data_IF_171706554064
#
_entry.id   IF_171706554064
#
_cell.length_a   1.000
_cell.length_b   1.000
_cell.length_c   1.000
_cell.angle_alpha   90.00
_cell.angle_beta   90.00
_cell.angle_gamma   90.00
#
_symmetry.space_group_name_H-M   'P 1'
#
loop_
_entity.id
_entity.type
_entity.pdbx_description
1 polymer ?
#
# COMPACT_ATOMS: atom_id res chain seq x y z
N UNK A 1 37.57 31.09 -10.16
CA UNK A 1 38.03 29.15 -10.53
C UNK A 1 37.27 28.31 -10.35
N UNK A 2 36.56 27.24 -11.26
CA UNK A 2 35.35 26.57 -11.15
C UNK A 2 36.11 25.42 -10.34
N UNK A 3 36.58 24.36 -10.14
CA UNK A 3 36.51 23.05 -9.84
C UNK A 3 35.83 22.38 -9.91
N UNK A 4 36.09 21.98 -11.09
CA UNK A 4 34.58 20.38 -11.50
C UNK A 4 35.42 19.08 -10.94
N UNK A 5 34.54 18.73 -9.99
CA UNK A 5 34.62 17.40 -9.35
C UNK A 5 33.99 16.43 -10.31
N UNK A 6 34.85 15.36 -11.12
CA UNK A 6 34.57 14.66 -11.90
C UNK A 6 34.49 13.06 -10.85
N UNK A 7 33.10 12.55 -10.66
CA UNK A 7 32.60 11.52 -9.82
C UNK A 7 32.69 10.64 -11.02
N UNK A 8 33.81 9.41 -10.74
CA UNK A 8 33.74 7.91 -11.27
C UNK A 8 32.88 6.70 -10.91
N UNK A 9 32.09 6.89 -11.55
CA UNK A 9 30.71 5.88 -11.20
C UNK A 9 31.27 4.57 -11.61
N UNK A 10 31.67 3.21 -10.61
CA UNK A 10 32.50 2.03 -10.46
C UNK A 10 31.02 0.98 -10.59
N UNK A 11 31.26 0.23 -12.46
CA UNK A 11 30.09 -0.47 -12.48
C UNK A 11 30.66 -2.05 -12.14
N UNK A 12 30.30 -2.31 -10.92
CA UNK A 12 30.18 -3.49 -10.50
C UNK A 12 29.52 -4.44 -10.94
N UNK A 13 29.69 -5.60 -11.85
CA UNK A 13 28.75 -6.76 -12.38
C UNK A 13 29.09 -7.53 -11.50
N UNK A 14 28.28 -8.25 -10.40
CA UNK A 14 28.13 -9.89 -10.19
C UNK A 14 27.32 -10.65 -10.72
N UNK A 15 28.44 -11.76 -11.81
CA UNK A 15 27.42 -13.00 -12.60
C UNK A 15 27.66 -13.77 -11.40
N UNK A 16 26.78 -14.42 -11.26
CA UNK A 16 26.65 -15.83 -10.56
C UNK A 16 25.54 -16.74 -10.15
N UNK A 17 24.91 -17.65 -10.79
CA UNK A 17 25.73 -18.77 -10.57
C UNK A 17 24.53 -19.66 -10.52
N UNK A 18 23.61 -20.61 -11.39
CA UNK A 18 22.90 -21.50 -11.33
C UNK A 18 22.93 -22.20 -10.19
N UNK A 19 21.98 -22.87 -9.30
CA UNK A 19 21.86 -24.06 -8.83
C UNK A 19 20.58 -24.51 -8.80
N UNK A 20 20.31 -25.81 -9.34
CA UNK A 20 19.33 -26.66 -9.49
C UNK A 20 19.75 -27.87 -8.68
N UNK A 21 18.90 -27.78 -7.84
CA UNK A 21 18.70 -29.10 -6.83
C UNK A 21 17.32 -29.81 -7.67
N UNK A 22 16.82 -30.72 -7.55
CA UNK A 22 16.24 -32.20 -8.31
C UNK A 22 16.15 -32.70 -6.96
N UNK A 23 14.39 -32.81 -5.86
CA UNK A 23 14.21 -34.37 -5.50
C UNK A 23 13.11 -34.74 -5.62
N UNK A 24 13.00 -35.96 -6.01
CA UNK A 24 11.54 -36.50 -6.78
C UNK A 24 11.45 -37.74 -4.97
N UNK A 25 10.05 -38.10 -5.24
CA UNK A 25 9.25 -39.12 -4.55
C UNK A 25 8.70 -38.53 -3.14
N UNK A 26 7.91 -38.84 -2.82
CA UNK A 26 7.24 -40.14 -3.10
C UNK A 26 5.14 -39.67 -2.97
N UNK A 27 4.64 -41.19 -3.45
CA UNK A 27 3.59 -41.74 -3.19
C UNK A 27 3.27 -42.20 -2.16
N UNK A 28 1.73 -42.35 -1.20
CA UNK A 28 1.32 -42.85 -1.06
C UNK A 28 0.06 -43.21 -1.06
N UNK A 29 -0.58 -43.52 -1.85
CA UNK A 29 -2.02 -44.28 -1.66
C UNK A 29 -2.91 -44.80 -0.31
N UNK A 30 -4.03 -44.74 -0.24
CA UNK A 30 -4.92 -45.22 0.55
C UNK A 30 -6.22 -44.92 0.65
N UNK A 31 -6.53 -45.49 -0.44
CA UNK A 31 -8.20 -46.31 -0.14
C UNK A 31 -9.26 -46.18 0.43
N UNK A 32 -10.54 -45.92 0.38
CA UNK A 32 -11.94 -46.59 1.49
C UNK A 32 -12.55 -45.15 1.92
N UNK A 33 -13.58 -45.35 1.60
CA UNK A 33 -14.56 -45.82 1.90
C UNK A 33 -15.95 -44.93 1.46
N UNK A 34 -17.16 -45.52 0.75
CA UNK A 34 -18.11 -45.09 0.26
C UNK A 34 -18.84 -45.42 1.34
N UNK A 35 -19.71 -44.05 2.20
CA UNK A 35 -20.90 -44.26 2.56
C UNK A 35 -21.82 -43.38 2.29
N UNK A 36 -23.65 -44.14 2.10
CA UNK A 36 -24.26 -43.42 1.55
C UNK A 36 -25.16 -42.53 2.14
N UNK A 37 -25.71 -41.61 0.88
CA UNK A 37 -26.78 -40.36 1.25
C UNK A 37 -28.06 -40.45 1.24
N UNK A 38 -28.99 -40.46 2.16
CA UNK A 38 -30.31 -40.22 1.64
C UNK A 38 -30.63 -38.87 1.36
N UNK A 39 -31.37 -38.93 0.13
CA UNK A 39 -32.20 -38.02 -0.56
C UNK A 39 -33.32 -37.82 0.07
N UNK A 40 -33.27 -36.35 0.36
CA UNK A 40 -34.62 -35.54 1.55
C UNK A 40 -35.08 -34.69 0.10
N UNK A 41 -36.46 -35.16 -0.81
CA UNK A 41 -36.90 -34.14 -1.40
C UNK A 41 -37.66 -32.89 -0.41
N UNK A 42 -37.23 -31.90 -0.64
CA UNK A 42 -38.69 -30.67 -0.37
C UNK A 42 -38.70 -29.75 -1.35
N UNK A 43 -39.57 -29.38 -2.22
CA UNK A 43 -39.90 -28.84 -2.83
C UNK A 43 -40.58 -27.71 -2.37
N UNK A 44 -40.05 -26.52 -2.33
CA UNK A 44 -40.99 -25.28 -2.11
C UNK A 44 -40.58 -23.98 -3.00
N UNK A 45 -40.84 -24.26 -4.12
CA UNK A 45 -41.36 -22.87 -5.33
C UNK A 45 -41.65 -21.79 -4.75
N UNK A 46 -40.87 -21.00 -4.12
CA UNK A 46 -41.30 -19.24 -4.67
C UNK A 46 -39.98 -18.84 -5.23
N UNK A 47 -40.05 -18.56 -6.28
CA UNK A 47 -39.41 -17.62 -7.33
C UNK A 47 -39.72 -16.14 -6.81
N UNK A 48 -39.14 -15.45 -6.09
CA UNK A 48 -38.96 -13.93 -5.88
C UNK A 48 -37.43 -13.69 -6.29
N UNK A 49 -37.17 -13.47 -7.58
CA UNK A 49 -36.20 -12.96 -8.58
C UNK A 49 -35.68 -11.46 -7.66
N UNK A 50 -35.51 -10.84 -6.67
CA UNK A 50 -35.04 -9.44 -6.35
C UNK A 50 -33.67 -9.83 -6.61
N UNK A 51 -33.56 -9.13 -7.62
CA UNK A 51 -32.61 -9.03 -8.38
C UNK A 51 -31.75 -7.41 -7.28
N UNK A 52 -30.88 -7.39 -6.52
CA UNK A 52 -30.46 -6.63 -5.66
C UNK A 52 -29.07 -6.60 -6.48
N UNK A 53 -29.41 -5.62 -7.63
CA UNK A 53 -28.24 -4.70 -8.07
C UNK A 53 -27.97 -3.97 -6.96
N UNK A 54 -26.42 -4.59 -6.19
CA UNK A 54 -25.68 -3.69 -5.14
C UNK A 54 -24.93 -2.97 -6.32
N UNK A 55 -24.99 -1.74 -6.61
CA UNK A 55 -24.27 -0.86 -7.28
C UNK A 55 -23.32 -0.46 -5.91
N UNK A 56 -22.49 -0.98 -5.47
CA UNK A 56 -21.31 -0.79 -4.72
C UNK A 56 -20.84 0.03 -5.43
N UNK A 57 -20.99 1.84 -5.76
CA UNK A 57 -20.57 2.71 -6.07
C UNK A 57 -19.49 3.25 -5.00
N UNK A 58 -18.23 2.86 -5.22
CA UNK A 58 -16.74 2.63 -4.92
C UNK A 58 -16.74 4.37 -4.74
N UNK A 59 -17.04 5.09 -3.68
CA UNK A 59 -16.29 6.51 -2.98
C UNK A 59 -15.40 6.37 -3.29
N UNK A 60 -14.91 7.13 -4.46
CA UNK A 60 -13.62 7.95 -5.34
C UNK A 60 -12.96 9.51 -4.61
N UNK A 61 -11.92 8.83 -3.32
CA UNK A 61 -11.59 9.80 -2.68
C UNK A 61 -10.53 10.69 -3.54
N UNK A 62 -10.26 12.11 -3.25
CA UNK A 62 -9.96 12.74 -4.25
C UNK A 62 -8.17 13.07 -3.13
N UNK A 63 -7.53 13.89 -3.78
CA UNK A 63 -6.00 14.37 -3.08
C UNK A 63 -6.72 15.85 -2.45
N UNK A 64 -7.96 16.54 -2.85
CA UNK A 64 -8.41 17.69 -2.54
C UNK A 64 -8.97 17.95 -1.79
N UNK A 65 -9.88 16.69 -1.21
CA UNK A 65 -10.64 16.44 -0.10
C UNK A 65 -9.24 16.27 0.91
N UNK A 66 -8.30 15.88 0.92
CA UNK A 66 -6.89 15.61 1.73
C UNK A 66 -6.62 16.90 2.10
N UNK A 67 -6.22 17.65 1.02
CA UNK A 67 -5.83 19.32 1.11
C UNK A 67 -6.93 19.98 1.79
N UNK A 68 -7.72 19.91 1.26
CA UNK A 68 -9.06 20.84 2.53
C UNK A 68 -8.90 20.57 3.92
N UNK A 69 -8.98 19.22 4.11
CA UNK A 69 -8.98 19.10 5.62
C UNK A 69 -7.97 19.48 5.80
N UNK A 70 -6.71 19.38 5.77
CA UNK A 70 -5.36 20.22 6.54
C UNK A 70 -5.82 21.71 6.75
N UNK A 71 -5.86 22.21 4.93
CA UNK A 71 -6.44 23.83 5.45
C UNK A 71 -7.36 24.12 6.58
N UNK A 72 -8.63 23.40 6.64
CA UNK A 72 -9.58 23.12 7.75
C UNK A 72 -8.63 23.08 9.09
N UNK A 73 -7.48 22.45 9.45
CA UNK A 73 -6.63 22.41 10.48
C UNK A 73 -5.52 23.45 10.71
N UNK A 74 -5.59 24.58 9.81
CA UNK A 74 -5.06 25.37 10.15
C UNK A 74 -3.49 24.88 8.96
N UNK A 75 -3.12 24.44 8.07
CA UNK A 75 -2.47 24.24 7.36
C UNK A 75 -2.17 24.49 6.04
N UNK A 76 -1.02 25.24 5.79
CA UNK A 76 -1.04 25.64 4.54
C UNK A 76 0.28 24.68 3.54
N UNK A 77 -0.70 24.50 2.65
CA UNK A 77 0.13 23.06 1.84
C UNK A 77 0.44 23.39 0.25
N UNK A 78 1.36 22.97 -0.29
CA UNK A 78 1.97 23.11 -1.27
C UNK A 78 1.79 21.60 -2.40
N UNK A 79 1.27 20.77 -3.18
CA UNK A 79 0.93 19.97 -3.73
C UNK A 79 2.08 20.01 -4.84
N UNK A 80 3.01 19.15 -5.19
CA UNK A 80 3.48 18.74 -6.04
C UNK A 80 3.11 17.28 -6.95
N UNK A 81 3.14 17.12 -7.87
CA UNK A 81 3.07 15.76 -8.58
C UNK A 81 4.55 15.26 -8.59
N UNK A 82 4.97 14.54 -8.78
CA UNK A 82 6.39 13.98 -9.01
C UNK A 82 6.07 12.33 -9.19
N UNK A 83 7.54 11.89 -9.87
CA UNK A 83 7.31 10.38 -10.64
C UNK A 83 7.28 9.46 -9.48
N UNK A 84 6.55 8.40 -9.29
CA UNK A 84 6.68 7.55 -8.63
C UNK A 84 8.04 6.53 -8.59
N UNK A 85 8.21 6.07 -7.23
CA UNK A 85 9.47 4.93 -7.17
C UNK A 85 9.24 4.02 -7.07
N UNK A 86 8.68 3.61 -6.08
CA UNK A 86 8.40 1.96 -5.79
C UNK A 86 6.89 1.68 -5.88
N UNK A 87 6.14 2.57 -5.05
CA UNK A 87 4.45 2.00 -4.84
C UNK A 87 3.89 2.62 -6.57
N UNK A 88 3.06 1.94 -7.34
CA UNK A 88 2.33 2.17 -8.31
C UNK A 88 1.58 2.81 -8.49
N UNK A 89 0.83 3.71 -7.34
CA UNK A 89 0.26 4.47 -7.35
C UNK A 89 0.98 6.19 -7.70
N UNK A 90 -0.30 7.13 -8.45
CA UNK A 90 0.25 8.33 -8.85
C UNK A 90 0.86 8.85 -7.84
N UNK A 91 2.14 9.54 -7.42
CA UNK A 91 2.65 10.25 -6.01
C UNK A 91 2.73 11.49 -6.01
N UNK A 92 2.24 12.41 -5.19
CA UNK A 92 2.06 13.35 -4.79
C UNK A 92 2.66 13.85 -3.53
N UNK A 93 3.44 15.00 -3.84
CA UNK A 93 4.45 15.72 -2.49
C UNK A 93 3.18 16.69 -1.61
N UNK A 94 3.38 16.44 -0.52
CA UNK A 94 2.91 17.72 0.39
C UNK A 94 3.90 18.53 1.17
N UNK A 95 4.29 19.73 1.15
CA UNK A 95 5.08 19.88 1.78
C UNK A 95 4.36 21.55 2.50
N UNK A 96 4.21 21.37 3.92
CA UNK A 96 3.85 21.88 4.69
C UNK A 96 4.57 23.55 5.11
N UNK A 97 4.32 25.22 5.10
CA UNK A 97 4.24 25.85 5.08
C UNK A 97 4.34 26.22 6.99
N UNK A 98 6.03 26.20 7.57
CA UNK A 98 5.92 26.61 9.46
C UNK A 98 6.12 24.72 9.57
N UNK A 99 6.03 23.61 9.45
CA UNK A 99 6.45 22.35 10.21
C UNK A 99 7.88 22.38 9.15
N UNK A 100 8.81 21.80 10.20
CA UNK A 100 10.33 21.86 10.02
C UNK A 100 10.67 20.61 9.42
N UNK A 101 9.70 19.43 10.08
CA UNK A 101 10.50 18.27 9.37
C UNK A 101 9.11 17.06 9.25
N UNK A 102 8.13 17.80 8.63
CA UNK A 102 6.52 16.57 8.42
C UNK A 102 6.74 16.72 6.89
N UNK A 103 6.97 15.44 6.03
CA UNK A 103 6.40 15.33 4.97
C UNK A 103 5.65 14.01 4.34
N UNK A 104 4.38 14.83 3.90
CA UNK A 104 3.42 13.63 3.21
C UNK A 104 3.61 13.97 2.18
N UNK A 105 3.24 12.37 1.56
CA UNK A 105 3.57 11.54 0.56
C UNK A 105 1.96 10.87 0.32
N UNK A 106 1.11 11.46 -0.52
CA UNK A 106 -0.01 10.80 -0.96
C UNK A 106 0.43 9.95 -2.61
N UNK A 107 -0.15 8.73 -2.03
CA UNK A 107 -0.23 8.27 -3.80
C UNK A 107 -1.79 7.27 -3.79
N UNK A 108 -1.76 7.89 -5.55
CA UNK A 108 -3.45 7.83 -5.82
C UNK A 108 -3.91 6.91 -6.64
N UNK A 109 -4.57 6.08 -6.56
CA UNK A 109 -4.92 4.95 -7.48
C UNK A 109 -6.48 5.18 -8.35
N UNK A 110 -6.43 4.25 -9.02
CA UNK A 110 -7.48 4.53 -9.90
C UNK A 110 -9.08 4.05 -9.20
N UNK A 111 -8.79 2.98 -8.09
CA UNK A 111 -9.64 2.14 -7.28
C UNK A 111 -9.07 1.99 -5.91
N UNK A 112 -9.86 1.51 -4.96
CA UNK A 112 -9.58 0.91 -3.43
C UNK A 112 -8.56 -0.28 -3.92
N UNK A 113 -8.80 -0.95 -4.69
CA UNK A 113 -7.99 -2.63 -5.21
C UNK A 113 -6.76 -2.84 -5.38
N UNK A 114 -6.25 -1.22 -6.43
CA UNK A 114 -5.43 -1.48 -6.91
C UNK A 114 -4.14 -0.97 -5.46
N UNK A 115 -4.97 0.20 -4.84
CA UNK A 115 -4.27 0.72 -3.64
C UNK A 115 -4.07 -0.85 -2.72
N UNK A 116 -4.71 -1.49 -2.30
CA UNK A 116 -4.58 -2.58 -1.65
C UNK A 116 -3.57 -3.47 -1.75
N UNK A 117 -3.00 -3.83 -3.32
CA UNK A 117 -1.67 -4.13 -3.77
C UNK A 117 -0.91 -4.02 -3.63
N UNK A 118 -0.96 -2.68 -3.20
CA UNK A 118 0.78 -1.75 -2.57
C UNK A 118 0.55 -2.14 -1.43
N UNK A 119 -0.82 -1.53 -0.36
CA UNK A 119 -0.46 -2.53 0.87
C UNK A 119 0.03 -3.11 1.45
N UNK A 120 -0.05 -4.25 0.38
CA UNK A 120 0.27 -6.10 1.33
C UNK A 120 2.05 -6.01 0.75
N UNK A 121 2.07 -5.42 -0.14
CA UNK A 121 3.52 -5.09 -0.19
C UNK A 121 4.01 -4.28 0.05
N UNK A 122 3.83 -4.03 1.53
CA UNK A 122 4.56 -2.59 2.48
C UNK A 122 4.52 -3.82 3.84
N UNK A 123 5.86 -3.82 4.13
CA UNK A 123 6.09 -4.62 5.49
C UNK A 123 5.58 -3.83 6.93
N UNK A 124 5.16 -4.49 8.03
CA UNK A 124 4.77 -4.21 9.02
C UNK A 124 5.59 -2.63 10.00
N UNK A 125 7.14 -2.38 9.55
CA UNK A 125 7.71 -1.27 9.62
C UNK A 125 7.92 -0.40 8.82
N UNK A 126 7.31 -0.78 7.94
CA UNK A 126 7.49 0.05 6.48
C UNK A 126 8.22 0.57 5.84
N UNK A 127 9.26 -0.53 6.26
CA UNK A 127 10.84 -0.31 5.77
C UNK A 127 11.06 -0.87 4.13
N UNK A 128 10.16 -2.21 4.29
CA UNK A 128 10.54 -3.09 3.38
C UNK A 128 9.23 -2.85 2.31
N UNK A 129 9.29 -3.17 1.10
CA UNK A 129 8.29 -2.95 0.02
C UNK A 129 8.68 -4.60 -1.18
N UNK A 130 8.26 -4.79 -1.18
CA UNK A 130 7.90 -6.35 -1.70
C UNK A 130 7.12 -6.33 -3.22
N UNK A 131 7.19 -6.00 -4.02
CA UNK A 131 7.07 -5.67 -5.36
C UNK A 131 7.33 -6.70 -6.41
N UNK A 132 6.29 -7.19 -7.82
CA UNK A 132 7.09 -8.37 -8.72
C UNK A 132 8.42 -9.29 -8.56
N UNK A 133 8.48 -10.06 -7.13
CA UNK A 133 9.37 -10.48 -6.63
C UNK A 133 10.94 -9.73 -5.98
N UNK A 134 10.99 -8.51 -6.31
CA UNK A 134 11.94 -7.41 -5.98
C UNK A 134 11.24 -7.41 -4.34
N UNK A 135 12.67 -7.14 -3.73
CA UNK A 135 12.55 -6.58 -2.57
C UNK A 135 13.21 -5.02 -1.91
N UNK A 136 12.29 -3.66 -1.71
CA UNK A 136 13.15 -2.80 -2.27
C UNK A 136 13.26 -2.47 -0.38
N UNK A 137 14.28 -2.10 0.24
CA UNK A 137 14.83 -1.37 1.93
C UNK A 137 14.96 0.23 0.90
N UNK A 138 13.90 0.42 2.10
CA UNK A 138 14.14 2.19 2.46
C UNK A 138 14.33 2.73 3.79
N UNK A 139 15.95 3.53 4.00
CA UNK A 139 15.98 4.19 4.79
C UNK A 139 15.69 5.28 5.36
N UNK A 140 14.90 5.48 5.60
CA UNK A 140 13.77 6.62 6.38
C UNK A 140 14.99 8.02 7.28
N UNK A 141 14.40 8.92 7.08
CA UNK A 141 14.95 10.15 7.61
C UNK A 141 14.58 10.57 9.43
N UNK A 142 13.48 10.20 9.50
CA UNK A 142 12.44 10.18 10.60
C UNK A 142 11.73 8.81 10.47
N UNK A 143 10.50 8.73 11.63
CA UNK A 143 9.84 7.20 11.65
C UNK A 143 8.54 7.62 10.44
N UNK A 144 8.35 6.72 8.90
CA UNK A 144 7.61 6.49 8.32
C UNK A 144 6.54 5.88 9.04
N UNK A 145 5.10 6.38 8.46
CA UNK A 145 3.75 6.22 9.03
C UNK A 145 2.91 6.36 7.73
N UNK A 146 2.11 5.18 7.81
CA UNK A 146 1.37 4.25 6.30
C UNK A 146 -0.18 4.50 6.77
N UNK A 147 -0.85 5.16 5.99
CA UNK A 147 -2.47 5.18 6.03
C UNK A 147 -2.86 4.59 4.79
N UNK A 148 -4.07 3.83 4.87
CA UNK A 148 -4.60 3.68 3.40
C UNK A 148 -6.05 4.20 3.90
N UNK A 149 -6.70 4.98 2.60
CA UNK A 149 -7.76 6.06 3.20
C UNK A 149 -8.31 5.97 1.30
N UNK A 150 -9.43 4.66 1.54
CA UNK A 150 -10.28 4.01 -0.06
C UNK A 150 -9.00 3.72 -1.12
N UNK A 151 -8.66 4.72 -1.92
CA UNK A 151 -8.06 4.42 -3.14
C UNK A 151 -6.61 5.53 -3.02
N UNK A 152 -6.52 6.14 -1.68
CA UNK A 152 -4.78 6.60 -0.94
C UNK A 152 -4.16 5.91 0.00
N UNK A 153 -3.16 5.94 -0.59
CA UNK A 153 -1.95 5.48 0.68
C UNK A 153 -1.40 6.85 1.10
N UNK A 154 -1.38 7.10 2.20
CA UNK A 154 -0.84 8.09 2.73
C UNK A 154 0.34 8.07 2.99
N UNK A 155 1.98 8.05 3.43
CA UNK A 155 2.65 8.48 3.90
C UNK A 155 2.95 9.66 4.89
N UNK A 156 3.39 9.75 5.73
CA UNK A 156 4.16 10.60 6.52
C UNK A 156 5.01 10.23 6.83
N UNK A 157 6.56 11.24 6.93
CA UNK A 157 7.60 10.62 7.33
C UNK A 157 7.75 11.47 8.77
N UNK A 158 7.85 11.89 10.05
CA UNK A 158 7.96 12.45 10.91
C UNK A 158 7.39 12.21 12.28
N UNK A 159 7.43 12.76 13.14
CA UNK A 159 6.68 12.52 14.84
C UNK A 159 6.06 14.23 15.13
N UNK A 160 5.35 14.65 14.36
CA UNK A 160 4.49 15.40 15.05
C UNK A 160 2.70 15.16 15.11
N UNK A 161 3.09 15.09 16.53
CA UNK A 161 1.63 14.77 17.01
C UNK A 161 0.18 15.16 16.50
N UNK A 162 0.57 16.82 16.16
CA UNK A 162 -0.96 17.04 15.40
C UNK A 162 -1.12 16.56 14.11
N UNK A 163 -0.11 16.19 13.47
CA UNK A 163 -0.24 15.75 11.89
C UNK A 163 -0.68 14.05 12.13
N UNK A 164 0.20 13.53 13.22
CA UNK A 164 -0.23 12.12 13.15
C UNK A 164 -1.74 12.05 13.80
N UNK A 165 -2.71 12.86 14.72
CA UNK A 165 -3.86 12.94 15.25
C UNK A 165 -4.63 13.06 14.11
N UNK A 166 -4.24 14.07 13.40
CA UNK A 166 -5.26 14.69 12.04
C UNK A 166 -5.19 13.04 10.86
N UNK A 167 -4.25 12.57 10.74
CA UNK A 167 -4.07 11.47 9.57
C UNK A 167 -4.63 10.25 10.55
N UNK A 168 -4.86 10.04 11.63
CA UNK A 168 -5.71 8.98 12.27
C UNK A 168 -7.07 9.43 12.88
N UNK A 169 -7.60 10.71 13.01
CA UNK A 169 -9.24 10.69 12.68
C UNK A 169 -9.41 10.98 11.08
N UNK A 170 -8.51 11.33 9.98
CA UNK A 170 -9.12 11.22 8.54
C UNK A 170 -9.31 9.82 8.15
N UNK A 171 -8.28 8.62 8.59
CA UNK A 171 -7.64 7.66 7.67
C UNK A 171 -7.81 6.30 8.57
N UNK A 172 -7.98 6.51 9.93
CA UNK A 172 -7.98 5.46 10.67
C UNK A 172 -6.65 5.18 11.15
N UNK A 173 -6.59 4.13 11.53
CA UNK A 173 -5.49 3.52 12.04
C UNK A 173 -4.68 2.72 11.43
N UNK A 174 -3.40 3.72 11.38
CA UNK A 174 -2.14 3.30 10.10
C UNK A 174 -1.61 1.77 9.93
N UNK A 175 -1.56 0.94 8.82
CA UNK A 175 -1.47 -0.06 8.69
C UNK A 175 -0.15 -0.52 8.11
N UNK A 176 1.18 0.41 8.33
CA UNK A 176 2.48 0.17 7.92
C UNK A 176 3.53 1.24 9.07
N UNK A 177 4.45 1.08 9.81
CA UNK A 177 5.07 2.19 10.28
C UNK A 177 5.24 2.40 11.65
N UNK A 178 5.20 3.66 12.10
CA UNK A 178 5.13 3.89 13.48
C UNK A 178 6.17 3.21 14.76
N UNK A 179 5.97 3.44 16.10
CA UNK A 179 6.19 2.62 16.91
C UNK A 179 5.54 2.08 17.27
N UNK A 180 5.59 0.42 17.53
CA UNK A 180 3.93 -0.32 17.52
C UNK A 180 4.88 -0.95 18.78
#
# INVERSE_FOLDING_TARGET
MKKIMAICIGFIIFLSGCSKATTENDELITDGTVTDVPEIYSENDNTEDVSHEHTDTEVKISIDDILKELENNGYTVICESVEPQILTGKKNLLTFSGVSDGRITIYEYDNSAQAQVDVYSIDDSGSEVVLENETHYVEWKSIPHFYLYNNLIIQYIGTDRDILNLLTNLCGNQFAGGDK
#
